data_IF_115579833436
#
_entry.id   IF_115579833436
#
_cell.length_a   1.000
_cell.length_b   1.000
_cell.length_c   1.000
_cell.angle_alpha   90.00
_cell.angle_beta   90.00
_cell.angle_gamma   90.00
#
_symmetry.space_group_name_H-M   'P 1'
#
loop_
_entity.id
_entity.type
_entity.pdbx_description
1 polymer ?
#
# COMPACT_ATOMS: atom_id res chain seq x y z
N UNK A 1 17.89 1.53 -2.50
CA UNK A 1 17.99 0.90 -3.44
C UNK A 1 16.41 1.24 -3.88
N UNK A 2 15.84 1.72 -4.91
CA UNK A 2 14.66 1.79 -5.18
C UNK A 2 14.09 0.06 -5.87
N UNK A 3 13.73 -0.41 -5.32
CA UNK A 3 12.75 -1.83 -5.82
C UNK A 3 11.75 -1.75 -6.26
N UNK A 4 12.23 -1.56 -7.86
CA UNK A 4 11.36 -1.31 -8.97
C UNK A 4 11.97 -0.45 -9.75
N UNK A 5 12.81 -1.61 -10.20
CA UNK A 5 13.87 -0.96 -11.93
C UNK A 5 12.80 -1.56 -12.65
N UNK A 6 12.11 -0.81 -13.44
CA UNK A 6 11.81 -0.42 -14.84
C UNK A 6 12.55 -1.33 -15.58
N UNK A 7 11.68 -2.72 -16.61
CA UNK A 7 12.83 -3.31 -17.16
C UNK A 7 13.34 -2.60 -18.50
N UNK A 8 13.24 -1.34 -18.32
CA UNK A 8 13.62 -0.41 -19.71
C UNK A 8 14.46 0.26 -19.24
N UNK A 9 14.69 0.76 -17.82
CA UNK A 9 15.73 1.61 -17.55
C UNK A 9 15.44 2.20 -15.92
N UNK A 10 16.70 2.32 -15.32
CA UNK A 10 16.95 3.47 -14.03
C UNK A 10 17.41 4.53 -13.89
N UNK A 11 17.19 5.71 -12.83
CA UNK A 11 18.04 6.44 -12.32
C UNK A 11 18.78 5.99 -11.08
N UNK A 12 19.99 6.53 -11.14
CA UNK A 12 20.87 5.77 -10.29
C UNK A 12 21.15 7.07 -8.87
N UNK A 13 20.43 7.33 -8.14
CA UNK A 13 20.39 8.27 -6.98
C UNK A 13 21.40 8.60 -6.14
N UNK A 14 22.03 7.18 -5.98
CA UNK A 14 23.91 7.43 -5.92
C UNK A 14 24.63 7.79 -6.49
N UNK A 15 25.06 7.68 -8.05
CA UNK A 15 25.84 8.02 -9.08
C UNK A 15 25.10 9.32 -9.82
N UNK A 16 24.19 10.11 -9.51
CA UNK A 16 22.73 10.99 -10.70
C UNK A 16 23.30 10.14 -12.52
N UNK A 17 23.12 8.82 -12.43
CA UNK A 17 23.33 8.38 -13.94
C UNK A 17 22.03 8.53 -14.08
N UNK A 18 21.48 8.28 -15.43
CA UNK A 18 20.28 7.71 -16.22
C UNK A 18 21.12 6.45 -17.09
N UNK A 19 19.91 5.26 -16.92
CA UNK A 19 20.85 4.21 -17.50
C UNK A 19 19.24 3.56 -18.37
N UNK A 20 19.39 3.18 -19.24
CA UNK A 20 18.47 2.74 -20.04
C UNK A 20 19.06 1.30 -20.67
N UNK A 21 18.40 0.82 -20.92
CA UNK A 21 18.20 -0.37 -21.61
C UNK A 21 17.54 -0.51 -23.00
N UNK A 22 18.47 -0.49 -23.80
CA UNK A 22 17.98 -0.36 -25.50
C UNK A 22 17.49 -1.35 -25.86
N UNK A 23 16.33 -0.97 -26.43
CA UNK A 23 15.65 -1.72 -26.98
C UNK A 23 16.23 -3.04 -28.72
N UNK A 24 17.16 -1.83 -29.68
CA UNK A 24 17.73 -2.51 -30.43
C UNK A 24 18.78 -2.01 -30.32
N UNK A 25 19.84 -3.02 -30.15
CA UNK A 25 21.48 -2.53 -30.95
C UNK A 25 22.31 -2.60 -29.39
N UNK A 26 23.46 -2.53 -29.30
CA UNK A 26 24.40 -2.06 -28.47
C UNK A 26 24.64 -0.87 -28.26
N UNK A 27 24.68 0.41 -29.38
CA UNK A 27 24.78 1.82 -29.03
C UNK A 27 23.18 2.65 -29.12
N UNK A 28 22.96 3.94 -29.01
CA UNK A 28 21.96 4.57 -28.69
C UNK A 28 21.99 5.12 -29.86
N UNK A 29 20.71 5.30 -31.32
CA UNK A 29 20.57 5.78 -31.94
C UNK A 29 21.03 7.11 -32.47
N UNK A 30 20.59 8.01 -33.59
CA UNK A 30 20.67 8.98 -33.53
C UNK A 30 19.19 9.59 -33.24
N UNK A 31 18.43 8.97 -33.25
CA UNK A 31 17.07 8.87 -32.17
C UNK A 31 16.31 7.98 -31.24
N UNK A 32 16.02 8.29 -30.11
CA UNK A 32 15.60 7.05 -29.60
C UNK A 32 14.18 7.08 -30.03
N UNK A 33 13.97 5.80 -30.35
CA UNK A 33 12.57 4.59 -29.99
C UNK A 33 11.70 5.25 -29.65
N UNK A 34 10.39 5.02 -30.09
CA UNK A 34 8.81 5.57 -28.34
C UNK A 34 9.29 4.97 -27.27
N UNK A 35 9.81 3.39 -26.97
CA UNK A 35 9.83 2.88 -26.23
C UNK A 35 11.11 3.65 -25.21
N UNK A 36 12.47 3.82 -25.80
CA UNK A 36 13.41 4.29 -25.58
C UNK A 36 13.26 6.04 -24.70
N UNK A 37 12.02 6.66 -25.54
CA UNK A 37 12.14 7.72 -25.45
C UNK A 37 11.17 8.22 -24.10
N UNK A 38 10.14 7.29 -24.04
CA UNK A 38 9.52 7.75 -22.71
C UNK A 38 10.25 6.85 -21.80
N UNK A 39 10.81 5.94 -21.86
CA UNK A 39 11.88 5.58 -20.46
C UNK A 39 12.64 6.93 -20.14
N UNK A 40 13.38 7.37 -21.35
CA UNK A 40 14.03 8.38 -20.71
C UNK A 40 13.08 9.75 -20.36
N UNK A 41 12.44 10.28 -20.73
CA UNK A 41 11.70 10.83 -19.67
C UNK A 41 11.48 10.95 -18.50
N UNK A 42 10.71 9.22 -18.11
CA UNK A 42 10.50 9.02 -16.84
C UNK A 42 11.86 9.13 -16.12
N UNK A 43 13.06 8.46 -16.45
CA UNK A 43 14.20 8.55 -15.70
C UNK A 43 14.82 9.66 -15.58
N UNK A 44 14.80 10.66 -16.90
CA UNK A 44 15.09 11.99 -16.79
C UNK A 44 14.53 12.93 -15.81
N UNK A 45 13.19 12.91 -15.67
CA UNK A 45 12.49 13.05 -14.57
C UNK A 45 12.90 12.81 -13.01
N UNK A 46 13.18 11.59 -12.74
CA UNK A 46 14.06 11.22 -11.36
C UNK A 46 15.28 12.18 -10.76
N UNK A 47 15.98 12.46 -12.05
CA UNK A 47 16.72 13.65 -11.84
C UNK A 47 16.40 14.98 -11.90
N UNK A 48 15.27 15.41 -12.33
CA UNK A 48 15.02 16.64 -12.33
C UNK A 48 14.42 16.23 -10.82
N UNK A 49 13.85 15.37 -10.19
CA UNK A 49 13.25 15.24 -8.92
C UNK A 49 14.30 15.31 -7.87
N UNK A 50 15.33 14.38 -7.84
CA UNK A 50 17.15 14.17 -7.19
C UNK A 50 17.40 16.01 -6.90
N UNK A 51 17.53 16.57 -8.11
CA UNK A 51 18.04 17.68 -8.34
C UNK A 51 17.04 19.15 -7.33
N UNK A 52 16.42 18.70 -7.47
CA UNK A 52 15.46 20.02 -6.91
C UNK A 52 15.09 19.94 -5.24
N UNK A 53 14.78 18.52 -5.23
CA UNK A 53 13.67 18.09 -3.59
C UNK A 53 14.77 17.31 -2.68
N UNK A 54 15.61 17.02 -3.18
CA UNK A 54 16.56 16.34 -2.04
C UNK A 54 15.92 14.99 -2.15
N UNK A 55 15.65 13.79 -2.99
CA UNK A 55 15.20 12.91 -2.18
C UNK A 55 15.42 11.90 -1.87
N UNK A 56 16.78 11.91 -1.82
CA UNK A 56 17.44 10.58 -0.36
C UNK A 56 17.00 11.43 0.69
N UNK A 57 17.07 12.52 1.29
CA UNK A 57 16.76 12.71 2.42
C UNK A 57 14.90 12.97 2.43
N UNK A 58 14.13 12.88 1.71
CA UNK A 58 13.12 12.54 2.12
C UNK A 58 12.97 11.10 2.39
N UNK A 59 13.21 10.48 1.84
CA UNK A 59 13.38 8.92 1.90
C UNK A 59 13.69 8.59 3.18
N UNK A 60 14.28 9.31 3.73
CA UNK A 60 15.02 8.89 5.18
C UNK A 60 14.13 9.35 6.30
N UNK A 61 13.35 10.37 6.08
CA UNK A 61 12.25 10.57 6.53
C UNK A 61 10.80 9.68 6.75
N UNK A 62 11.13 9.73 5.75
CA UNK A 62 9.73 8.43 5.40
C UNK A 62 9.83 7.39 5.96
N UNK A 63 11.14 6.94 5.85
CA UNK A 63 11.19 5.68 6.40
C UNK A 63 10.86 5.16 7.87
N UNK A 64 10.87 6.44 8.13
CA UNK A 64 10.93 6.65 9.94
C UNK A 64 9.05 6.74 9.93
N UNK A 65 8.58 6.79 9.36
CA UNK A 65 6.84 6.60 9.25
C UNK A 65 6.42 5.49 8.93
N UNK A 66 4.89 4.83 9.73
CA UNK A 66 4.74 3.51 9.25
C UNK A 66 4.03 3.26 7.83
N UNK A 67 4.13 4.33 7.05
CA UNK A 67 3.46 3.86 5.94
C UNK A 67 4.18 5.01 4.81
N UNK A 68 4.71 6.18 5.10
CA UNK A 68 6.01 6.77 4.74
C UNK A 68 6.63 6.57 3.67
N UNK A 69 7.22 5.36 3.34
CA UNK A 69 8.35 4.72 2.45
C UNK A 69 7.33 4.71 1.00
N UNK A 70 6.19 3.58 1.37
CA UNK A 70 5.26 3.50 0.19
C UNK A 70 4.76 4.57 -0.87
N UNK A 71 4.67 5.65 0.52
CA UNK A 71 3.36 6.80 0.19
C UNK A 71 4.44 7.60 -0.72
N UNK A 72 5.75 7.89 -0.17
CA UNK A 72 6.54 8.96 -0.89
C UNK A 72 6.78 8.68 -2.39
N UNK A 73 7.09 7.35 -2.39
CA UNK A 73 7.88 6.28 -3.78
C UNK A 73 6.48 6.91 -4.72
N UNK A 74 5.19 6.75 -3.99
CA UNK A 74 4.15 6.85 -5.19
C UNK A 74 3.75 8.10 -5.54
N UNK A 75 4.46 9.23 -4.73
CA UNK A 75 4.57 10.84 -5.29
C UNK A 75 5.49 10.93 -5.87
N UNK A 76 6.75 10.28 -5.96
CA UNK A 76 7.66 10.30 -6.87
C UNK A 76 7.84 9.53 -8.02
N UNK A 77 7.28 8.25 -8.22
CA UNK A 77 6.69 7.17 -9.11
C UNK A 77 5.93 8.18 -9.93
N UNK A 78 4.73 8.32 -9.40
CA UNK A 78 3.46 9.15 -10.13
C UNK A 78 3.53 10.47 -10.48
N UNK A 79 4.68 11.66 -10.42
CA UNK A 79 5.16 13.08 -10.97
C UNK A 79 5.82 12.46 -12.30
N UNK A 80 6.81 10.96 -12.16
CA UNK A 80 7.76 10.91 -13.15
C UNK A 80 6.80 9.81 -14.46
N UNK A 81 5.63 9.32 -13.60
CA UNK A 81 4.44 8.57 -14.67
C UNK A 81 3.93 10.25 -15.25
N UNK A 82 3.07 11.33 -14.81
CA UNK A 82 2.16 11.82 -14.92
C UNK A 82 3.52 13.23 -15.88
N UNK A 83 4.25 13.23 -15.49
CA UNK A 83 5.19 13.94 -16.43
C UNK A 83 5.69 13.56 -17.79
N UNK A 84 5.66 11.99 -18.17
CA UNK A 84 6.13 11.23 -18.86
C UNK A 84 4.54 11.09 -19.82
N UNK A 85 3.79 11.09 -19.45
CA UNK A 85 2.00 11.08 -20.21
C UNK A 85 2.09 12.53 -20.77
N UNK A 86 2.25 13.87 -19.80
CA UNK A 86 2.30 15.41 -20.47
C UNK A 86 3.18 15.28 -22.01
N UNK A 87 4.48 14.64 -21.56
CA UNK A 87 5.18 15.17 -22.50
C UNK A 87 4.72 14.35 -23.83
N UNK A 88 4.45 12.58 -23.65
CA UNK A 88 3.81 12.20 -24.63
C UNK A 88 2.25 12.79 -25.35
N UNK A 89 1.50 13.07 -24.55
CA UNK A 89 0.66 14.08 -25.34
C UNK A 89 1.05 14.90 -26.28
N UNK A 90 2.05 16.08 -25.50
CA UNK A 90 2.30 17.53 -26.41
C UNK A 90 3.70 17.22 -27.38
N UNK A 91 4.47 15.76 -27.30
CA UNK A 91 5.75 16.20 -28.30
C UNK A 91 4.98 14.98 -29.57
N UNK A 92 4.44 14.26 -29.11
CA UNK A 92 3.87 12.68 -29.76
C UNK A 92 2.51 12.47 -30.55
N UNK A 93 1.59 13.55 -30.07
CA UNK A 93 0.40 13.91 -30.30
C UNK A 93 -0.37 11.99 -29.94
N UNK A 94 0.26 11.38 -29.10
CA UNK A 94 -0.56 10.06 -28.34
C UNK A 94 -1.32 10.44 -27.12
N UNK A 95 -2.21 10.22 -27.09
CA UNK A 95 -3.19 10.45 -25.87
C UNK A 95 -3.57 8.80 -25.38
N UNK A 96 -2.75 8.48 -25.12
CA UNK A 96 -3.04 7.05 -24.20
C UNK A 96 -4.21 7.10 -22.62
N UNK A 97 -5.19 6.67 -22.60
CA UNK A 97 -5.67 7.07 -21.34
C UNK A 97 -5.03 5.93 -20.44
N UNK A 98 -5.22 6.11 -18.83
CA UNK A 98 -4.71 4.99 -18.03
C UNK A 98 -5.04 3.91 -18.12
N UNK A 99 -5.55 3.32 -18.68
CA UNK A 99 -6.02 2.07 -19.22
C UNK A 99 -4.50 1.97 -19.97
N UNK A 100 -4.16 2.46 -21.30
CA UNK A 100 -3.46 1.65 -22.16
C UNK A 100 -1.77 2.33 -21.44
N UNK A 101 -1.37 3.22 -20.80
CA UNK A 101 -0.64 3.64 -19.85
C UNK A 101 -0.51 1.96 -19.19
N UNK A 102 -1.55 2.22 -18.11
CA UNK A 102 -1.44 0.48 -17.62
C UNK A 102 -1.45 -0.68 -18.37
N UNK A 103 -1.47 -0.78 -19.60
CA UNK A 103 -1.66 -1.54 -20.65
C UNK A 103 0.21 -1.82 -20.71
N UNK A 104 0.54 -0.92 -21.20
CA UNK A 104 2.31 -0.73 -21.42
C UNK A 104 3.13 -0.71 -20.27
N UNK A 105 2.84 -0.47 -19.11
CA UNK A 105 3.51 -0.92 -17.97
C UNK A 105 3.22 -2.39 -18.04
N UNK A 106 2.10 -2.98 -17.94
CA UNK A 106 1.88 -4.74 -18.02
C UNK A 106 3.14 -5.40 -19.38
N UNK A 107 2.77 -4.42 -20.01
CA UNK A 107 3.36 -4.98 -21.23
C UNK A 107 5.27 -5.20 -21.26
N UNK A 108 5.60 -4.23 -20.61
CA UNK A 108 7.06 -4.25 -19.86
C UNK A 108 6.84 -5.23 -18.51
N UNK A 109 5.92 -5.54 -17.46
CA UNK A 109 5.39 -6.67 -16.85
C UNK A 109 5.42 -8.01 -17.50
N UNK A 110 4.91 -7.79 -18.65
CA UNK A 110 4.55 -9.63 -19.12
C UNK A 110 5.27 -10.75 -19.29
N UNK A 111 6.58 -10.16 -18.40
CA UNK A 111 7.99 -10.82 -18.28
C UNK A 111 7.52 -11.07 -16.96
N UNK A 112 7.20 -10.43 -16.48
CA UNK A 112 6.94 -11.13 -14.46
C UNK A 112 5.16 -11.51 -14.82
N UNK A 113 4.40 -11.92 -15.56
CA UNK A 113 2.95 -12.13 -15.76
C UNK A 113 3.01 -13.43 -16.36
N UNK A 114 4.44 -14.13 -16.33
CA UNK A 114 4.92 -15.15 -16.96
C UNK A 114 5.18 -16.20 -15.67
N UNK A 115 5.78 -15.52 -14.41
CA UNK A 115 5.89 -16.21 -13.23
C UNK A 115 4.63 -15.97 -12.37
N UNK A 116 4.53 -17.17 -11.55
CA UNK A 116 3.44 -17.49 -10.50
C UNK A 116 3.67 -15.80 -9.46
N UNK A 117 3.59 -15.01 -9.70
CA UNK A 117 3.69 -13.78 -8.38
C UNK A 117 2.17 -13.81 -8.40
N UNK A 118 1.75 -13.69 -6.75
CA UNK A 118 0.74 -13.71 -6.07
C UNK A 118 0.36 -11.84 -6.50
N UNK A 119 -1.26 -11.86 -6.41
CA UNK A 119 -1.83 -10.69 -6.91
C UNK A 119 -1.08 -9.49 -6.05
N UNK A 120 -1.17 -9.26 -4.84
CA UNK A 120 -1.16 -8.73 -3.65
C UNK A 120 0.59 -8.07 -4.25
N UNK A 121 1.29 -8.75 -4.97
CA UNK A 121 2.80 -8.47 -5.02
C UNK A 121 2.89 -7.34 -6.13
N UNK A 122 1.87 -7.84 -7.43
CA UNK A 122 1.43 -7.10 -8.48
C UNK A 122 0.79 -5.74 -8.25
N UNK A 123 0.07 -5.42 -7.29
CA UNK A 123 -0.89 -4.67 -7.20
C UNK A 123 0.16 -3.69 -6.24
N UNK A 124 0.85 -4.03 -4.88
CA UNK A 124 2.04 -3.30 -4.95
C UNK A 124 3.28 -2.79 -5.48
N UNK A 125 3.21 -3.68 -6.17
CA UNK A 125 4.22 -2.95 -7.91
C UNK A 125 3.54 -2.07 -7.91
N UNK A 126 2.18 -1.92 -8.57
CA UNK A 126 1.15 -0.83 -9.50
C UNK A 126 0.95 0.28 -9.02
N UNK A 127 0.95 0.04 -7.52
CA UNK A 127 0.69 1.47 -6.36
C UNK A 127 1.12 2.39 -7.03
N UNK A 128 2.82 2.61 -6.33
CA UNK A 128 3.34 3.88 -6.75
C UNK A 128 2.76 4.23 -8.61
N UNK A 129 3.39 3.60 -9.30
CA UNK A 129 2.86 4.25 -10.78
C UNK A 129 1.96 4.73 -10.74
N UNK A 130 0.48 4.28 -10.82
CA UNK A 130 -1.06 3.98 -11.23
C UNK A 130 -1.65 5.27 -10.58
N UNK A 131 -1.87 4.56 -8.96
CA UNK A 131 -2.07 5.57 -8.23
C UNK A 131 -1.27 6.77 -7.82
N UNK A 132 -0.08 6.70 -7.96
CA UNK A 132 0.42 7.46 -7.50
C UNK A 132 0.53 8.69 -9.02
N UNK A 133 0.25 8.43 -9.85
CA UNK A 133 0.06 8.98 -11.08
C UNK A 133 -1.26 10.10 -10.98
N UNK A 134 -2.43 9.11 -10.35
CA UNK A 134 -3.63 9.69 -10.49
C UNK A 134 -3.87 10.39 -9.12
N UNK A 135 -2.88 10.16 -7.69
CA UNK A 135 -2.55 11.17 -6.75
C UNK A 135 -1.89 12.81 -7.66
N UNK A 136 -0.71 12.50 -8.07
CA UNK A 136 -0.25 13.87 -8.69
C UNK A 136 -1.36 14.38 -9.74
N UNK A 137 -1.99 13.89 -11.07
CA UNK A 137 -2.78 14.26 -11.17
C UNK A 137 -3.73 15.11 -10.91
N UNK A 138 -4.11 14.89 -9.64
CA UNK A 138 -5.37 15.27 -8.49
C UNK A 138 -4.69 16.84 -8.39
N UNK A 139 -3.35 16.81 -7.40
CA UNK A 139 -2.15 18.20 -7.23
C UNK A 139 -2.64 18.92 -8.14
N UNK A 140 -1.81 18.28 -9.61
CA UNK A 140 -1.57 19.35 -10.53
C UNK A 140 -3.42 20.24 -11.24
N UNK A 141 -4.27 19.32 -10.79
CA UNK A 141 -5.46 19.74 -11.02
C UNK A 141 -5.88 20.81 -10.21
N UNK A 142 -5.30 21.36 -9.20
CA UNK A 142 -5.64 22.58 -7.92
C UNK A 142 -4.98 23.25 -8.66
N UNK A 143 -4.01 23.68 -8.37
CA UNK A 143 -2.79 24.29 -9.01
C UNK A 143 -1.99 24.79 -10.22
N UNK A 144 -1.69 23.13 -10.99
CA UNK A 144 -0.60 23.01 -11.64
C UNK A 144 1.20 22.38 -10.63
N UNK A 145 1.58 22.44 -11.11
CA UNK A 145 3.23 22.35 -10.66
C UNK A 145 3.03 22.74 -9.61
N UNK A 146 2.68 23.75 -8.88
CA UNK A 146 2.94 24.57 -7.83
C UNK A 146 2.63 23.64 -6.61
N UNK A 147 1.45 23.23 -6.69
CA UNK A 147 0.61 21.96 -5.66
C UNK A 147 1.61 20.52 -6.03
N UNK A 148 1.99 20.10 -6.64
CA UNK A 148 2.72 19.07 -6.81
C UNK A 148 4.30 19.68 -5.98
N UNK A 149 4.97 20.56 -6.55
CA UNK A 149 6.14 20.88 -5.99
C UNK A 149 6.18 20.92 -3.98
N UNK A 150 4.77 21.55 -4.03
CA UNK A 150 4.56 21.66 -2.43
C UNK A 150 4.36 20.42 -1.69
N UNK A 151 4.14 19.03 -2.03
CA UNK A 151 4.18 17.70 -1.81
C UNK A 151 5.63 17.20 -1.86
N UNK A 152 6.68 17.71 -2.29
CA UNK A 152 8.15 17.36 -1.86
C UNK A 152 8.28 17.71 -0.60
N UNK A 153 7.80 19.28 -0.28
CA UNK A 153 7.65 19.88 1.22
C UNK A 153 6.70 19.46 2.84
N UNK A 154 5.85 18.72 1.89
CA UNK A 154 4.86 17.86 2.78
C UNK A 154 4.47 16.77 2.38
N UNK A 155 5.37 16.07 2.15
CA UNK A 155 4.86 14.60 1.79
C UNK A 155 3.45 13.68 1.77
N UNK A 156 2.94 12.82 0.69
CA UNK A 156 2.06 11.94 1.54
C UNK A 156 2.18 10.88 2.64
N UNK A 157 1.95 10.42 4.03
CA UNK A 157 2.63 9.77 4.65
C UNK A 157 2.12 8.27 5.03
N UNK A 158 0.66 8.01 4.19
CA UNK A 158 -0.10 7.01 4.07
C UNK A 158 -0.59 6.57 2.54
N UNK A 159 -0.61 5.50 2.59
CA UNK A 159 -1.39 4.93 1.30
C UNK A 159 -2.77 5.21 0.87
N UNK A 160 -3.38 6.07 2.41
CA UNK A 160 -4.60 6.46 1.93
C UNK A 160 -4.71 7.72 1.00
N UNK A 161 -3.51 8.34 1.88
CA UNK A 161 -3.18 9.74 0.91
C UNK A 161 -3.12 9.44 -0.62
N UNK A 162 -2.70 8.75 -0.79
CA UNK A 162 -2.65 8.13 -2.40
C UNK A 162 -3.78 7.66 -3.34
N UNK A 163 -4.46 6.85 -2.44
CA UNK A 163 -5.80 6.56 -3.15
C UNK A 163 -6.73 7.37 -2.98
N UNK A 164 -6.85 8.56 -2.09
CA UNK A 164 -7.42 9.55 -1.78
C UNK A 164 -6.87 10.61 -1.61
N UNK A 165 -6.22 11.18 -2.92
CA UNK A 165 -6.12 13.12 -2.70
C UNK A 165 -6.80 14.05 -2.12
N UNK A 166 -8.33 13.87 -2.49
CA UNK A 166 -8.65 14.71 -1.99
C UNK A 166 -8.30 14.59 -0.30
N UNK A 167 -8.36 13.60 0.62
CA UNK A 167 -7.84 13.59 1.78
C UNK A 167 -6.87 14.38 2.46
N UNK A 168 -5.68 14.04 1.40
CA UNK A 168 -4.00 14.79 1.16
C UNK A 168 -4.22 16.12 1.22
N UNK A 169 -4.95 16.65 0.48
CA UNK A 169 -5.62 18.26 -0.64
C UNK A 169 -6.45 18.83 1.36
N UNK A 170 -6.95 17.93 1.98
CA UNK A 170 -7.69 18.36 3.09
C UNK A 170 -6.74 18.36 4.44
N UNK A 171 -5.33 18.12 4.60
CA UNK A 171 -5.05 18.02 5.44
C UNK A 171 -5.20 16.78 6.41
N UNK A 172 -6.27 15.87 5.91
CA UNK A 172 -6.19 14.38 6.74
C UNK A 172 -4.88 14.01 7.13
N UNK A 173 -4.58 12.97 8.36
CA UNK A 173 -3.85 13.00 8.85
C UNK A 173 -4.24 11.67 9.72
N UNK A 174 -3.07 10.11 9.52
CA UNK A 174 -3.88 8.82 9.49
C UNK A 174 -3.56 9.20 11.85
N UNK A 175 -3.81 8.52 12.08
CA UNK A 175 -4.78 8.15 13.33
C UNK A 175 -3.51 7.30 14.09
N UNK A 176 -3.45 7.74 15.28
CA UNK A 176 -1.82 6.69 15.77
C UNK A 176 -2.43 5.53 16.35
N UNK A 177 -2.48 4.81 16.02
CA UNK A 177 -2.37 3.21 17.16
C UNK A 177 -1.83 2.37 17.96
N UNK A 178 -2.15 2.76 19.62
CA UNK A 178 -1.55 2.13 20.28
C UNK A 178 -1.76 0.94 20.21
N UNK A 179 -0.83 0.00 20.45
CA UNK A 179 -1.41 -1.78 20.76
C UNK A 179 -0.95 -2.09 22.42
N UNK A 180 -1.97 -2.63 23.40
CA UNK A 180 -1.81 -3.02 24.90
C UNK A 180 -0.67 -4.44 24.33
N UNK A 181 0.54 -4.12 25.54
CA UNK A 181 1.72 -4.99 25.39
C UNK A 181 0.48 -6.73 24.96
N UNK A 182 1.48 -8.06 25.25
CA UNK A 182 1.56 -9.04 25.10
C UNK A 182 0.63 -9.54 26.29
N UNK A 183 -0.47 -10.55 25.94
CA UNK A 183 -1.26 -11.04 26.94
C UNK A 183 -0.51 -12.13 27.50
N UNK A 184 -0.95 -12.16 29.21
CA UNK A 184 -0.24 -12.79 29.90
C UNK A 184 -0.03 -14.35 29.60
N UNK A 185 -1.19 -14.89 28.67
CA UNK A 185 -0.96 -15.89 28.09
C UNK A 185 -0.61 -16.90 27.35
N UNK A 186 -0.02 -15.69 26.12
CA UNK A 186 1.26 -16.02 25.25
C UNK A 186 2.48 -15.62 25.88
N UNK A 187 2.77 -15.02 26.96
CA UNK A 187 4.00 -14.88 27.45
C UNK A 187 5.16 -16.12 27.73
N UNK A 188 5.90 -15.97 27.72
CA UNK A 188 7.15 -17.14 27.76
C UNK A 188 7.27 -18.31 26.61
N UNK A 189 6.11 -18.83 25.92
CA UNK A 189 6.38 -19.30 24.81
C UNK A 189 6.29 -18.50 23.71
N UNK A 190 5.79 -17.27 23.56
CA UNK A 190 5.20 -16.31 22.36
C UNK A 190 6.26 -15.57 22.54
N UNK A 191 7.42 -15.14 21.20
CA UNK A 191 8.22 -14.14 21.18
C UNK A 191 7.19 -12.85 20.20
N UNK A 192 7.33 -11.62 20.02
CA UNK A 192 6.86 -10.42 19.06
C UNK A 192 8.09 -10.95 17.97
N UNK A 193 7.89 -10.69 16.72
CA UNK A 193 8.22 -10.75 15.35
C UNK A 193 8.37 -9.57 14.72
N UNK A 194 6.99 -8.63 14.63
CA UNK A 194 7.10 -8.03 14.27
C UNK A 194 5.88 -6.66 14.97
N UNK A 195 5.97 -5.42 14.31
CA UNK A 195 4.87 -4.28 14.73
C UNK A 195 5.28 -4.00 13.27
N UNK A 196 3.68 -3.14 12.79
CA UNK A 196 3.54 -2.27 11.26
C UNK A 196 2.29 -1.81 11.02
N UNK A 197 1.97 -0.96 10.54
CA UNK A 197 0.84 -1.12 9.85
C UNK A 197 0.62 -1.43 8.73
N UNK A 198 -0.59 -1.61 8.38
CA UNK A 198 -1.43 -2.45 6.91
C UNK A 198 -1.49 -1.17 6.17
N UNK A 199 -2.41 0.03 6.29
CA UNK A 199 -2.74 0.55 5.63
C UNK A 199 -3.99 0.16 4.92
N UNK A 200 -4.56 1.56 4.25
CA UNK A 200 -5.89 1.12 3.81
C UNK A 200 -5.61 0.43 2.46
N UNK A 201 -4.55 0.60 1.82
CA UNK A 201 -4.01 -0.21 0.60
C UNK A 201 -3.81 -1.65 0.90
N UNK A 202 -3.26 -2.28 1.97
CA UNK A 202 -3.14 -3.54 2.32
C UNK A 202 -4.12 -4.69 2.77
N UNK A 203 -4.75 -3.54 4.12
CA UNK A 203 -6.44 -4.00 3.99
C UNK A 203 -7.44 -3.90 3.09
N UNK A 204 -7.27 -3.51 1.61
CA UNK A 204 -8.12 -3.64 0.50
C UNK A 204 -7.81 -4.80 -0.18
N UNK A 205 -6.34 -5.21 -0.33
CA UNK A 205 -5.66 -6.48 -0.54
C UNK A 205 -6.39 -7.66 0.00
N UNK A 206 -6.07 -7.27 1.41
CA UNK A 206 -6.28 -8.98 2.29
C UNK A 206 -8.51 -8.96 1.85
N UNK A 207 -8.47 -8.17 1.96
CA UNK A 207 -10.62 -8.43 2.11
C UNK A 207 -10.27 -9.06 0.28
N UNK A 208 -10.09 -8.22 -0.33
CA UNK A 208 -10.26 -8.78 -2.11
C UNK A 208 -9.80 -10.36 -2.16
N UNK A 209 -9.42 -10.67 -1.40
CA UNK A 209 -9.51 -12.09 -1.53
C UNK A 209 -10.15 -12.73 -1.28
N UNK A 210 -11.32 -12.41 -0.55
CA UNK A 210 -13.03 -13.51 -0.35
C UNK A 210 -13.99 -12.38 -1.00
N UNK A 211 -13.91 -11.17 -1.08
CA UNK A 211 -14.94 -9.95 -1.54
C UNK A 211 -14.41 -9.34 -2.79
N UNK A 212 -15.87 -8.86 -3.05
CA UNK A 212 -15.49 -8.21 -4.49
C UNK A 212 -15.35 -6.39 -4.14
N UNK A 213 -14.92 -6.27 -5.41
CA UNK A 213 -14.64 -5.00 -5.56
C UNK A 213 -15.16 -4.03 -4.40
N UNK A 214 -16.68 -4.22 -4.87
CA UNK A 214 -17.57 -2.95 -4.59
C UNK A 214 -17.62 -3.09 -2.84
N UNK A 215 -17.66 -4.11 -2.40
CA UNK A 215 -17.51 -4.45 -1.25
C UNK A 215 -15.84 -4.41 -0.43
N UNK A 216 -15.28 -3.78 -1.11
CA UNK A 216 -13.89 -4.04 -0.63
C UNK A 216 -13.97 -2.21 -0.21
N UNK A 217 -13.68 -1.75 -1.25
CA UNK A 217 -14.15 -0.36 -1.37
C UNK A 217 -15.10 0.36 -0.51
N UNK A 218 -15.92 -0.16 -0.30
CA UNK A 218 -17.05 0.57 0.79
C UNK A 218 -16.23 -0.23 2.07
N UNK A 219 -16.18 -0.99 2.41
CA UNK A 219 -15.46 -1.85 3.70
C UNK A 219 -13.94 -1.06 4.26
N UNK A 220 -13.02 -0.26 3.39
CA UNK A 220 -11.70 -0.06 3.58
C UNK A 220 -11.73 1.68 3.21
N UNK A 221 -12.31 2.30 2.18
CA UNK A 221 -12.91 3.88 2.26
C UNK A 221 -13.09 4.27 4.00
N UNK A 222 -12.48 5.53 3.90
CA UNK A 222 -12.56 5.55 5.79
C UNK A 222 -11.85 5.41 6.68
N UNK A 223 -10.59 4.09 6.31
CA UNK A 223 -9.52 4.14 7.22
C UNK A 223 -8.77 4.86 7.67
N UNK A 224 -9.34 4.87 8.42
CA UNK A 224 -8.28 6.05 10.11
C UNK A 224 -7.08 5.83 10.43
N UNK A 225 -6.51 4.80 10.30
CA UNK A 225 -5.42 4.10 11.19
C UNK A 225 -5.17 2.93 11.60
N UNK A 226 -4.60 2.57 11.65
CA UNK A 226 -3.99 0.71 11.91
C UNK A 226 -2.54 0.23 12.44
N UNK A 227 -3.11 -0.42 13.65
CA UNK A 227 -1.53 -1.18 13.70
C UNK A 227 -1.35 -2.74 14.50
N UNK A 228 -0.61 -3.41 13.88
CA UNK A 228 -0.27 -4.94 13.63
C UNK A 228 0.66 -5.36 14.74
N UNK A 229 0.69 -6.32 15.47
CA UNK A 229 1.45 -7.14 15.85
C UNK A 229 1.43 -8.60 15.89
N UNK A 230 2.64 -9.31 15.29
CA UNK A 230 2.69 -10.64 14.71
C UNK A 230 3.61 -11.60 15.91
N UNK A 231 2.98 -13.09 16.14
CA UNK A 231 3.67 -13.19 17.16
C UNK A 231 4.29 -14.70 17.00
N UNK A 232 5.50 -15.28 17.32
CA UNK A 232 5.79 -16.75 16.75
C UNK A 232 6.22 -17.24 17.99
N UNK A 233 5.57 -18.40 17.53
CA UNK A 233 5.63 -19.69 19.03
C UNK A 233 6.86 -20.78 17.98
N UNK A 234 8.30 -20.58 18.75
CA UNK A 234 9.67 -21.51 18.31
C UNK A 234 9.32 -22.77 18.34
N UNK A 235 8.68 -23.14 19.53
CA UNK A 235 9.05 -24.59 20.00
C UNK A 235 7.64 -25.72 19.03
N UNK A 236 6.41 -24.69 18.69
CA UNK A 236 5.49 -25.65 17.51
C UNK A 236 5.28 -25.08 16.50
N UNK A 237 6.29 -23.98 16.07
CA UNK A 237 6.15 -23.50 14.71
C UNK A 237 4.76 -22.82 14.31
N UNK A 238 4.12 -22.29 15.18
CA UNK A 238 3.09 -21.44 15.18
C UNK A 238 2.68 -20.25 15.42
N UNK A 239 2.16 -19.38 14.94
CA UNK A 239 1.90 -18.08 14.50
C UNK A 239 0.28 -17.22 15.46
N UNK A 240 0.76 -16.03 15.74
CA UNK A 240 -0.44 -15.34 16.49
C UNK A 240 -0.21 -13.82 15.79
N UNK A 241 -1.83 -12.95 15.93
CA UNK A 241 -1.34 -11.74 14.92
C UNK A 241 -2.73 -11.48 15.78
N UNK A 242 -2.50 -9.86 16.37
CA UNK A 242 -3.81 -8.91 16.16
C UNK A 242 -3.26 -7.78 15.73
N UNK A 243 -4.64 -6.85 15.12
CA UNK A 243 -5.03 -5.98 14.31
C UNK A 243 -5.68 -5.09 15.02
N UNK A 244 -5.44 -3.93 15.24
CA UNK A 244 -6.38 -2.69 15.76
C UNK A 244 -6.83 -2.04 14.52
N UNK A 245 -7.47 -1.31 14.52
CA UNK A 245 -7.97 0.14 13.63
C UNK A 245 -8.97 0.95 13.99
N UNK A 246 -8.67 1.84 13.29
CA UNK A 246 -9.70 3.24 13.54
C UNK A 246 -10.03 3.49 12.35
N UNK A 247 -11.15 4.33 12.55
CA UNK A 247 -11.81 4.45 11.42
C UNK A 247 -12.36 5.72 11.32
N UNK A 248 -12.11 6.93 10.50
CA UNK A 248 -12.90 8.41 10.39
C UNK A 248 -14.20 8.43 10.58
N UNK A 249 -14.87 7.91 10.53
CA UNK A 249 -16.51 7.98 10.87
C UNK A 249 -17.12 6.41 11.96
N UNK A 250 -18.26 6.60 12.47
CA UNK A 250 -18.94 5.32 13.25
C UNK A 250 -19.71 4.97 11.94
N UNK A 251 -19.60 5.28 11.13
CA UNK A 251 -20.29 4.42 9.75
C UNK A 251 -19.19 3.94 8.75
N UNK A 252 -18.01 4.08 8.88
CA UNK A 252 -16.99 3.45 7.98
C UNK A 252 -16.49 2.46 9.01
N UNK A 253 -16.45 2.52 10.32
CA UNK A 253 -16.47 1.54 10.96
C UNK A 253 -17.16 0.17 11.19
N UNK A 254 -18.72 0.20 11.03
CA UNK A 254 -19.74 -0.25 11.26
C UNK A 254 -19.94 -1.07 9.52
N UNK A 255 -19.39 -0.55 8.66
CA UNK A 255 -19.07 -1.08 7.06
C UNK A 255 -17.94 -1.60 6.87
N UNK A 256 -16.92 -1.37 7.43
CA UNK A 256 -15.54 -2.50 7.40
C UNK A 256 -15.86 -4.15 8.61
N UNK A 257 -16.64 -3.51 9.63
CA UNK A 257 -17.35 -4.36 10.46
C UNK A 257 -18.08 -5.74 9.95
N UNK A 258 -18.77 -5.26 9.03
CA UNK A 258 -19.93 -5.97 8.72
C UNK A 258 -19.21 -6.88 7.12
N UNK A 259 -18.29 -5.89 6.30
CA UNK A 259 -17.44 -6.63 5.78
C UNK A 259 -16.87 -7.71 6.18
N UNK A 260 -16.15 -7.62 7.04
CA UNK A 260 -15.04 -8.56 7.85
C UNK A 260 -15.60 -9.51 8.11
N UNK A 261 -16.82 -9.51 8.69
CA UNK A 261 -18.00 -10.84 8.82
C UNK A 261 -18.04 -11.22 7.74
N UNK A 262 -18.95 -10.78 6.79
CA UNK A 262 -18.83 -11.84 5.32
C UNK A 262 -17.59 -12.07 4.83
N UNK A 263 -16.53 -11.48 4.81
CA UNK A 263 -15.30 -11.82 4.71
C UNK A 263 -14.51 -13.34 5.10
N UNK A 264 -14.84 -13.33 6.52
CA UNK A 264 -14.72 -14.55 7.83
C UNK A 264 -15.64 -15.84 7.32
N UNK A 265 -16.96 -15.31 6.58
CA UNK A 265 -17.52 -16.25 6.63
C UNK A 265 -17.51 -16.80 5.09
N UNK A 266 -17.37 -16.07 4.20
CA UNK A 266 -16.40 -16.56 3.10
C UNK A 266 -15.37 -17.77 3.17
N UNK A 267 -14.29 -16.80 3.69
CA UNK A 267 -13.18 -17.78 4.01
C UNK A 267 -13.10 -19.11 4.80
N UNK A 268 -13.99 -19.26 6.04
CA UNK A 268 -14.25 -20.70 6.46
C UNK A 268 -15.47 -20.96 5.99
N UNK A 269 -16.27 -20.92 5.69
CA UNK A 269 -17.61 -21.43 5.02
C UNK A 269 -18.34 -21.47 6.14
N UNK A 270 -18.67 -20.63 7.42
CA UNK A 270 -18.61 -20.86 8.71
C UNK A 270 -19.49 -19.76 9.66
N UNK A 271 -20.47 -19.77 10.07
CA UNK A 271 -21.40 -18.47 10.89
C UNK A 271 -20.52 -18.45 12.37
N UNK A 272 -20.21 -17.12 12.83
CA UNK A 272 -18.80 -16.60 13.39
C UNK A 272 -20.08 -17.51 14.90
N UNK A 273 -19.39 -17.54 16.06
CA UNK A 273 -19.90 -17.84 17.25
C UNK A 273 -19.38 -16.92 18.52
N UNK A 274 -20.07 -16.08 18.73
CA UNK A 274 -19.43 -14.70 19.89
C UNK A 274 -19.41 -15.37 21.74
N UNK A 275 -18.14 -15.18 21.67
CA UNK A 275 -17.67 -14.89 22.98
C UNK A 275 -16.92 -13.91 23.80
N UNK A 276 -17.46 -13.60 24.93
CA UNK A 276 -17.21 -12.44 25.77
C UNK A 276 -16.98 -11.29 24.92
N UNK A 277 -18.10 -10.65 23.84
CA UNK A 277 -18.32 -9.86 23.14
C UNK A 277 -17.55 -9.56 21.65
N UNK A 278 -16.64 -11.02 21.36
CA UNK A 278 -15.77 -10.99 20.29
C UNK A 278 -16.52 -12.01 19.50
N UNK A 279 -16.97 -11.96 17.89
CA UNK A 279 -17.36 -13.24 17.18
C UNK A 279 -16.25 -13.57 16.52
N UNK A 280 -16.18 -15.00 16.41
CA UNK A 280 -14.60 -16.07 16.24
C UNK A 280 -15.68 -16.82 15.36
N UNK A 281 -14.23 -17.15 14.62
CA UNK A 281 -14.30 -18.37 13.27
C UNK A 281 -13.27 -19.06 13.50
N UNK A 282 -13.80 -20.87 13.60
CA UNK A 282 -12.62 -21.85 13.54
C UNK A 282 -12.51 -21.74 11.82
N UNK A 283 -11.23 -21.54 11.39
CA UNK A 283 -11.04 -22.07 10.40
C UNK A 283 -9.59 -23.84 10.67
N UNK A 284 -9.29 -23.48 9.07
CA UNK A 284 -8.38 -25.03 9.31
C UNK A 284 -6.90 -24.59 10.00
N UNK A 285 -6.63 -23.16 10.08
CA UNK A 285 -5.06 -23.06 10.16
C UNK A 285 -5.33 -22.24 11.72
N UNK A 286 -6.87 -22.19 12.54
CA UNK A 286 -6.74 -21.59 13.64
C UNK A 286 -7.81 -20.55 13.91
N UNK A 287 -8.24 -19.65 14.71
CA UNK A 287 -9.14 -19.09 15.25
C UNK A 287 -8.96 -17.50 14.94
N UNK A 288 -9.99 -16.90 14.35
CA UNK A 288 -10.22 -15.65 14.07
C UNK A 288 -11.00 -15.14 14.71
N UNK A 289 -10.81 -13.91 15.66
CA UNK A 289 -11.92 -12.80 16.66
C UNK A 289 -11.54 -11.92 15.91
N UNK A 290 -12.78 -11.41 15.73
CA UNK A 290 -13.65 -9.71 15.52
C UNK A 290 -14.09 -8.93 17.18
N UNK A 291 -13.52 -8.37 17.26
CA UNK A 291 -14.00 -7.50 18.89
C UNK A 291 -14.44 -6.27 18.32
N UNK A 292 -15.33 -5.45 18.61
CA UNK A 292 -15.65 -4.48 18.19
C UNK A 292 -15.89 -3.58 19.43
N UNK A 293 -15.18 -2.45 19.05
CA UNK A 293 -15.62 -1.12 20.76
C UNK A 293 -15.66 0.00 20.05
N UNK A 294 -15.05 1.00 20.65
CA UNK A 294 -14.49 2.65 19.85
C UNK A 294 -13.83 2.28 18.73
N UNK A 295 -12.64 0.95 18.98
CA UNK A 295 -11.81 0.59 17.64
C UNK A 295 -12.20 -1.00 17.21
N UNK A 296 -11.86 -1.08 16.18
CA UNK A 296 -12.24 -2.63 15.61
C UNK A 296 -10.74 -3.21 16.01
N UNK A 297 -10.98 -4.83 16.41
CA UNK A 297 -10.04 -5.75 16.72
C UNK A 297 -9.99 -7.37 16.40
N UNK A 298 -9.30 -7.34 15.18
CA UNK A 298 -9.02 -8.30 15.17
C UNK A 298 -7.69 -9.54 15.58
N UNK A 299 -7.95 -10.35 15.94
CA UNK A 299 -7.01 -11.26 16.18
C UNK A 299 -7.21 -12.68 15.89
N UNK A 300 -5.80 -12.90 15.72
CA UNK A 300 -5.71 -14.62 15.21
C UNK A 300 -4.89 -15.69 15.60
N UNK A 301 -5.29 -16.80 16.12
CA UNK A 301 -4.54 -17.57 16.64
C UNK A 301 -4.45 -18.89 16.81
N UNK A 302 -4.01 -20.26 17.02
CA UNK A 302 -3.56 -21.41 16.87
C UNK A 302 -5.37 -21.63 17.68
N UNK A 303 -5.22 -21.73 18.95
CA UNK A 303 -6.29 -21.68 19.74
C UNK A 303 -7.08 -20.36 20.36
N UNK A 304 -8.73 -20.87 20.61
CA UNK A 304 -9.80 -20.34 20.90
C UNK A 304 -9.63 -19.52 22.16
N UNK A 305 -8.50 -19.54 23.04
CA UNK A 305 -8.54 -18.98 24.31
C UNK A 305 -7.42 -18.35 23.51
N UNK A 306 -6.40 -18.12 23.35
CA UNK A 306 -5.53 -17.62 22.63
C UNK A 306 -6.27 -16.05 21.75
N UNK A 307 -7.20 -16.39 20.78
CA UNK A 307 -7.58 -15.51 19.79
C UNK A 307 -8.46 -14.74 20.58
N UNK A 308 -9.29 -15.26 21.68
CA UNK A 308 -10.19 -14.20 22.24
C UNK A 308 -9.11 -13.42 23.58
N UNK A 309 -8.02 -13.97 24.10
CA UNK A 309 -7.28 -13.01 25.15
C UNK A 309 -6.61 -12.45 24.17
N UNK A 310 -5.87 -12.46 22.99
CA UNK A 310 -5.74 -11.83 22.07
C UNK A 310 -6.48 -9.88 21.94
N UNK A 311 -7.64 -10.18 21.66
CA UNK A 311 -8.49 -9.18 21.09
C UNK A 311 -9.11 -8.10 22.41
N UNK A 312 -9.63 -9.22 23.24
CA UNK A 312 -10.06 -8.85 24.80
C UNK A 312 -8.99 -8.02 25.45
N UNK A 313 -7.76 -8.01 25.06
CA UNK A 313 -6.77 -7.58 26.18
C UNK A 313 -6.55 -5.82 25.38
N UNK A 314 -7.13 -5.56 24.15
CA UNK A 314 -7.27 -4.36 23.66
C UNK A 314 -7.96 -3.64 23.91
N UNK A 315 -9.27 -4.24 24.58
CA UNK A 315 -10.60 -3.45 25.38
C UNK A 315 -9.89 -3.09 26.37
N UNK A 316 -8.78 -3.55 27.32
CA UNK A 316 -8.45 -2.95 28.74
C UNK A 316 -7.56 -1.48 28.70
#
# INVERSE_FOLDING_TARGET
QMNGENVGGYFDLDTSTINLVLSQGDDPGSALDYREEMMYVHEYTHALQDANFNVLDLFHVAYHQPEGDVALRSLIEGDAMFTQHLYMNAALGVHPDTQSILQMTLLDANTLSSLPVPPVILSELYLPYLDGMNFVKALYQVDGWETVNAAYDNPPVSTEHILHPDRYLAGDMPIEVEIAPMPDILRGEWTLVTTGTLGEFYLRQYLSTQLDRMAVDQAATGWGGDRYRLFYNVDTDQRAWVLVSVWDTPTDQAEFSAAYAAFMTERTNRQPISYDGADCWRAVDGVYCLHQTDSLIVGYAPSLKEAIALVNFQVQ
#
